data_IF_285165536390
#
_entry.id   IF_285165536390
#
_cell.length_a   1.000
_cell.length_b   1.000
_cell.length_c   1.000
_cell.angle_alpha   90.00
_cell.angle_beta   90.00
_cell.angle_gamma   90.00
#
_symmetry.space_group_name_H-M   'P 1'
#
loop_
_entity.id
_entity.type
_entity.pdbx_description
1 polymer ?
#
# COMPACT_ATOMS: atom_id res chain seq x y z
N UNK A 1 -10.14 -10.26 -7.89
CA UNK A 1 -9.34 -11.05 -7.21
C UNK A 1 -8.69 -9.72 -5.86
N UNK A 2 -7.87 -9.29 -6.72
CA UNK A 2 -6.97 -7.88 -5.66
C UNK A 2 -7.91 -7.12 -5.38
N UNK A 3 -9.07 -7.10 -5.63
CA UNK A 3 -9.95 -5.87 -5.05
C UNK A 3 -10.35 -6.49 -4.48
N UNK A 4 -11.22 -7.72 -4.02
CA UNK A 4 -11.33 -8.57 -3.24
C UNK A 4 -10.91 -8.62 -1.95
N UNK A 5 -9.23 -8.85 -2.17
CA UNK A 5 -8.34 -8.85 -1.06
C UNK A 5 -7.82 -8.49 -0.32
N UNK A 6 -8.10 -6.81 -0.94
CA UNK A 6 -7.28 -5.33 -0.81
C UNK A 6 -8.44 -4.84 0.10
N UNK A 7 -9.38 -5.58 -0.29
CA UNK A 7 -10.60 -5.03 0.74
C UNK A 7 -11.06 -5.74 2.23
N UNK A 8 -10.37 -6.95 1.88
CA UNK A 8 -10.61 -7.37 3.36
C UNK A 8 -9.29 -7.03 4.25
N UNK A 9 -8.20 -6.99 3.60
CA UNK A 9 -7.31 -6.68 3.82
C UNK A 9 -7.35 -4.94 4.73
N UNK A 10 -7.64 -3.92 4.08
CA UNK A 10 -8.00 -2.93 4.66
C UNK A 10 -8.78 -3.28 6.02
N UNK A 11 -9.97 -3.80 5.55
CA UNK A 11 -11.21 -3.81 7.00
C UNK A 11 -10.28 -4.42 8.02
N UNK A 12 -9.64 -5.72 7.82
CA UNK A 12 -8.54 -6.80 9.00
C UNK A 12 -8.04 -5.53 10.06
N UNK A 13 -7.58 -4.93 8.95
CA UNK A 13 -6.06 -3.43 9.39
C UNK A 13 -7.18 -2.62 10.08
N UNK A 14 -7.92 -2.56 9.64
CA UNK A 14 -9.08 -1.05 10.53
C UNK A 14 -9.28 -1.60 11.91
N UNK A 15 -9.86 -3.06 12.27
CA UNK A 15 -10.44 -4.06 13.00
C UNK A 15 -9.20 -3.87 13.96
N UNK A 16 -8.55 -3.93 13.94
CA UNK A 16 -7.13 -3.97 14.82
C UNK A 16 -6.80 -2.76 14.96
N UNK A 17 -7.44 -1.49 14.36
CA UNK A 17 -6.92 -0.27 15.06
C UNK A 17 -5.63 0.67 14.39
N UNK A 18 -5.25 0.13 13.33
CA UNK A 18 -4.48 0.37 12.31
C UNK A 18 -4.44 0.63 11.31
N UNK A 19 -4.46 1.90 11.63
CA UNK A 19 -4.04 3.40 10.10
C UNK A 19 -3.98 2.49 8.94
N UNK A 20 -4.17 3.16 8.21
CA UNK A 20 -4.37 2.41 6.52
C UNK A 20 -4.46 3.30 5.74
N UNK A 21 -3.23 3.20 4.72
CA UNK A 21 -3.11 3.73 3.86
C UNK A 21 -2.37 2.89 2.48
N UNK A 22 -3.79 3.02 1.35
CA UNK A 22 -3.68 2.59 0.22
C UNK A 22 -3.65 3.41 -0.77
N UNK A 23 -2.82 2.96 -1.41
CA UNK A 23 -2.63 3.18 -3.10
C UNK A 23 -3.30 1.80 -4.24
N UNK A 24 -4.13 2.48 -5.10
CA UNK A 24 -4.47 1.81 -6.58
C UNK A 24 -4.36 2.59 -7.32
N UNK A 25 -3.83 1.97 -8.45
CA UNK A 25 -4.43 3.18 -9.95
C UNK A 25 -5.22 2.78 -10.20
N UNK A 26 -6.62 1.94 -9.87
CA UNK A 26 -7.71 1.78 -10.85
C UNK A 26 -8.72 2.53 -9.67
N UNK A 27 -9.58 3.39 -10.26
CA UNK A 27 -10.48 3.89 -9.78
C UNK A 27 -12.26 2.80 -9.45
N UNK A 28 -12.15 2.24 -10.34
CA UNK A 28 -12.90 1.60 -10.91
C UNK A 28 -13.35 0.19 -9.92
N UNK A 29 -12.55 0.20 -8.74
CA UNK A 29 -12.55 -0.66 -7.37
C UNK A 29 -13.02 -0.44 -5.96
N UNK A 30 -13.73 -1.26 -5.44
CA UNK A 30 -14.42 -0.91 -4.66
C UNK A 30 -13.21 -0.69 -3.06
N UNK A 31 -11.99 -1.09 -3.32
CA UNK A 31 -11.46 -1.36 -2.53
C UNK A 31 -10.96 0.31 -2.29
N UNK A 32 -10.53 1.35 -3.59
CA UNK A 32 -10.37 2.65 -3.58
C UNK A 32 -11.82 3.85 -2.76
N UNK A 33 -13.10 2.71 -2.75
CA UNK A 33 -13.97 3.97 -1.49
C UNK A 33 -13.27 4.49 -0.86
N UNK A 34 -13.99 6.45 -0.77
CA UNK A 34 -12.63 6.43 0.84
C UNK A 34 -13.42 6.23 1.81
N UNK A 35 -14.20 4.94 2.01
CA UNK A 35 -14.71 4.94 3.74
C UNK A 35 -13.56 3.82 3.82
N UNK A 36 -13.04 2.89 3.21
CA UNK A 36 -12.09 1.87 2.73
C UNK A 36 -10.96 1.71 3.83
N UNK A 37 -10.39 3.00 3.68
CA UNK A 37 -8.52 3.31 4.26
C UNK A 37 -8.52 4.32 5.08
N UNK A 38 -8.24 5.01 6.17
CA UNK A 38 -7.77 5.98 6.75
C UNK A 38 -7.53 7.55 5.22
N UNK A 39 -6.37 6.81 4.11
CA UNK A 39 -5.98 7.76 3.55
C UNK A 39 -6.12 6.55 1.97
N UNK A 40 -6.89 7.09 1.00
CA UNK A 40 -7.09 6.45 0.23
C UNK A 40 -6.33 7.42 -1.40
N UNK A 41 -5.10 6.35 -1.88
CA UNK A 41 -4.81 7.18 -3.25
C UNK A 41 -4.52 6.34 -4.70
N UNK A 42 -5.72 7.43 -5.29
CA UNK A 42 -5.79 6.92 -6.90
C UNK A 42 -4.63 7.46 -7.66
N UNK A 43 -3.61 6.45 -8.01
CA UNK A 43 -2.34 7.08 -8.31
C UNK A 43 -1.64 6.14 -9.18
N UNK A 44 -0.40 6.40 -10.37
CA UNK A 44 -0.36 5.05 -10.84
C UNK A 44 0.64 4.45 -9.75
N UNK A 45 0.93 3.08 -10.20
CA UNK A 45 1.75 2.07 -9.20
C UNK A 45 2.85 1.73 -9.79
N UNK A 46 3.95 3.27 -9.42
CA UNK A 46 5.43 3.18 -9.80
C UNK A 46 5.78 3.79 -8.84
N UNK A 47 7.45 3.33 -9.04
CA UNK A 47 8.08 3.23 -7.68
C UNK A 47 8.64 4.94 -6.98
N UNK A 48 8.93 5.99 -8.09
CA UNK A 48 8.30 7.09 -8.00
C UNK A 48 7.41 8.04 -6.71
N UNK A 49 5.81 7.15 -7.58
CA UNK A 49 5.18 7.53 -6.66
C UNK A 49 4.80 7.05 -5.76
N UNK A 50 5.33 5.82 -5.24
CA UNK A 50 5.33 5.08 -4.12
C UNK A 50 6.41 5.69 -3.03
N UNK A 51 7.29 6.14 -3.36
CA UNK A 51 8.58 7.17 -2.65
C UNK A 51 7.90 7.91 -2.32
N UNK A 52 7.36 9.06 -2.98
CA UNK A 52 6.87 10.00 -2.72
C UNK A 52 5.50 10.10 -1.65
N UNK A 53 4.71 9.22 -1.23
CA UNK A 53 3.26 8.82 -0.67
C UNK A 53 4.34 8.23 0.49
N UNK A 54 5.05 7.17 0.49
CA UNK A 54 5.95 6.79 1.76
C UNK A 54 6.91 8.09 2.86
N UNK A 55 7.18 9.31 1.95
CA UNK A 55 7.90 10.45 2.52
C UNK A 55 6.83 11.67 3.28
N UNK A 56 5.52 11.64 2.24
CA UNK A 56 4.45 12.16 3.42
C UNK A 56 3.75 11.44 4.29
N UNK A 57 3.46 10.52 4.04
CA UNK A 57 2.49 9.18 5.21
C UNK A 57 3.06 8.45 6.17
N UNK A 58 4.70 8.18 5.77
CA UNK A 58 5.76 8.05 6.44
C UNK A 58 4.98 6.84 7.54
N UNK A 59 4.96 5.29 6.53
CA UNK A 59 4.26 4.49 6.90
C UNK A 59 5.26 3.68 7.95
N UNK A 60 4.79 2.96 9.45
CA UNK A 60 5.57 1.82 9.27
C UNK A 60 5.82 0.51 9.07
N UNK A 61 4.77 0.26 8.17
CA UNK A 61 5.03 -1.25 7.61
C UNK A 61 4.64 -1.21 5.76
N UNK A 62 4.85 -2.10 5.21
CA UNK A 62 4.14 -2.36 3.60
C UNK A 62 3.99 -3.59 3.61
N UNK A 63 2.81 -3.78 3.27
CA UNK A 63 2.07 -5.23 2.52
C UNK A 63 1.65 -4.87 1.78
N UNK A 64 2.86 -5.85 0.83
CA UNK A 64 2.34 -5.62 -0.90
C UNK A 64 2.38 -6.86 -1.48
N UNK A 65 1.89 -8.18 -0.72
CA UNK A 65 0.76 -9.00 -1.01
C UNK A 65 -0.31 -9.20 -1.69
N UNK A 66 -1.19 -7.98 -1.22
CA UNK A 66 -2.83 -7.87 -1.81
C UNK A 66 -3.04 -7.52 -3.30
N UNK A 67 -1.62 -6.74 -3.66
CA UNK A 67 -1.50 -5.94 -5.00
C UNK A 67 -0.73 -6.64 -5.87
N UNK A 68 -1.25 -8.23 -6.00
CA UNK A 68 -0.34 -8.97 -7.14
C UNK A 68 1.20 -8.79 -7.63
N UNK A 69 1.65 -9.04 -8.63
CA UNK A 69 2.75 -9.04 -9.19
C UNK A 69 3.02 -7.30 -9.14
N UNK A 70 2.70 -6.49 -9.71
CA UNK A 70 3.00 -5.42 -9.65
C UNK A 70 3.43 -4.54 -8.29
N UNK A 71 2.68 -5.02 -7.63
CA UNK A 71 2.77 -4.06 -6.23
C UNK A 71 4.19 -5.07 -5.49
N UNK A 72 4.35 -6.15 -5.81
CA UNK A 72 5.58 -7.03 -5.25
C UNK A 72 6.90 -6.36 -5.96
N UNK A 73 6.74 -6.35 -7.58
CA UNK A 73 8.09 -5.96 -8.01
C UNK A 73 8.17 -4.13 -7.66
N UNK A 74 7.09 -3.29 -7.15
CA UNK A 74 7.45 -2.36 -7.00
C UNK A 74 8.46 -2.30 -5.06
N UNK A 75 7.89 -3.22 -4.79
CA UNK A 75 8.26 -3.77 -2.85
C UNK A 75 9.78 -4.12 -3.17
N UNK A 76 9.92 -5.15 -3.89
CA UNK A 76 11.75 -5.30 -4.00
C UNK A 76 12.55 -4.15 -4.71
N UNK A 77 11.91 -3.87 -5.64
CA UNK A 77 12.75 -2.46 -6.01
C UNK A 77 13.08 -1.02 -5.36
N UNK A 78 11.77 -1.17 -4.00
CA UNK A 78 12.51 -0.32 -2.94
C UNK A 78 13.00 -0.88 -1.72
N UNK A 79 12.98 -2.14 -1.71
CA UNK A 79 14.08 -3.44 -0.50
C UNK A 79 15.27 -3.17 -1.01
N UNK A 80 15.44 -3.56 -2.86
CA UNK A 80 16.88 -3.15 -3.35
C UNK A 80 17.56 -1.95 -3.55
N UNK A 81 17.42 -0.80 -3.12
CA UNK A 81 17.59 0.14 -3.24
C UNK A 81 17.76 0.38 -1.87
N UNK A 82 17.30 0.11 -1.01
CA UNK A 82 17.76 0.05 0.54
C UNK A 82 16.86 1.31 1.20
N UNK A 83 15.86 1.95 -0.05
CA UNK A 83 14.52 2.78 0.49
C UNK A 83 13.96 1.92 2.02
N UNK A 84 13.15 1.30 1.70
CA UNK A 84 12.63 0.70 3.37
C UNK A 84 13.20 0.76 4.37
N UNK A 85 15.00 0.29 4.56
CA UNK A 85 15.35 0.45 5.43
C UNK A 85 15.77 1.87 6.04
N UNK A 86 16.30 2.94 5.19
CA UNK A 86 16.49 4.19 5.25
C UNK A 86 14.62 5.00 5.78
N UNK A 87 13.39 4.05 5.51
CA UNK A 87 12.94 4.70 6.01
C UNK A 87 12.10 4.21 7.14
N UNK A 88 12.75 3.02 8.02
CA UNK A 88 12.26 2.50 9.05
C UNK A 88 10.99 1.55 8.94
N UNK A 89 10.75 1.47 7.52
CA UNK A 89 9.35 0.60 6.93
C UNK A 89 9.59 -0.95 6.96
N UNK A 90 8.80 -1.52 7.53
CA UNK A 90 8.56 -2.91 7.38
C UNK A 90 8.06 -3.51 6.82
N UNK A 91 8.71 -4.51 6.16
CA UNK A 91 7.73 -5.60 4.83
C UNK A 91 6.98 -6.47 5.93
N UNK A 92 5.69 -6.71 5.74
CA UNK A 92 4.80 -7.62 6.65
C UNK A 92 3.82 -8.37 5.56
N UNK A 93 3.60 -9.43 5.88
CA UNK A 93 2.80 -10.29 5.00
C UNK A 93 3.69 -11.53 4.19
#
# INVERSE_FOLDING_TARGET
EFDYAGTQACRALREEGIEVVLINSNPATIMTDGDMADHVYIEPLTVPVVKQLMEKEKPDALLPTMGGQNALNIAMALADEGFLEKHHVKTIG
#
